data_IF_837603691190
#
_entry.id   IF_837603691190
#
_cell.length_a   1.000
_cell.length_b   1.000
_cell.length_c   1.000
_cell.angle_alpha   90.00
_cell.angle_beta   90.00
_cell.angle_gamma   90.00
#
_symmetry.space_group_name_H-M   'P 1'
#
loop_
_entity.id
_entity.type
_entity.pdbx_description
1 polymer ?
#
# COMPACT_ATOMS: atom_id res chain seq x y z
N UNK A 1 -34.12 5.17 -17.66
CA UNK A 1 -32.82 5.14 -16.83
C UNK A 1 -31.99 4.26 -17.61
N UNK A 2 -30.30 4.75 -17.12
CA UNK A 2 -29.73 4.17 -17.27
C UNK A 2 -29.80 2.58 -16.74
N UNK A 3 -28.99 1.25 -17.68
CA UNK A 3 -28.66 -0.36 -16.91
C UNK A 3 -28.22 -0.13 -15.69
N UNK A 4 -27.33 1.03 -15.31
CA UNK A 4 -26.57 1.35 -14.20
C UNK A 4 -28.06 1.46 -13.17
N UNK A 5 -28.68 2.44 -13.35
CA UNK A 5 -29.90 2.97 -12.57
C UNK A 5 -30.52 1.89 -12.24
N UNK A 6 -31.12 0.88 -13.07
CA UNK A 6 -31.98 -0.15 -13.40
C UNK A 6 -31.24 -1.09 -11.82
N UNK A 7 -29.95 -1.29 -12.14
CA UNK A 7 -29.00 -2.18 -11.10
C UNK A 7 -28.87 -1.65 -10.19
N UNK A 8 -28.69 -0.54 -9.84
CA UNK A 8 -28.75 -0.07 -8.62
C UNK A 8 -30.21 0.18 -7.60
N UNK A 9 -31.00 0.37 -8.05
CA UNK A 9 -32.83 0.00 -7.89
C UNK A 9 -33.39 -1.25 -7.34
N UNK A 10 -32.60 -2.40 -7.85
CA UNK A 10 -32.65 -3.28 -7.22
C UNK A 10 -31.71 -4.25 -6.54
N UNK A 11 -30.47 -3.24 -5.85
CA UNK A 11 -29.28 -3.85 -4.75
C UNK A 11 -30.88 -3.05 -3.19
N UNK A 12 -30.94 -4.39 -2.56
CA UNK A 12 -31.26 -4.22 -0.80
C UNK A 12 -30.38 -3.60 -0.62
N UNK A 13 -30.76 -2.50 0.29
CA UNK A 13 -30.18 -2.04 1.43
C UNK A 13 -29.10 -3.12 2.30
N UNK A 14 -30.02 -4.13 2.60
CA UNK A 14 -29.21 -5.29 3.49
C UNK A 14 -28.07 -5.87 2.46
N UNK A 15 -28.13 -5.85 1.55
CA UNK A 15 -26.82 -6.77 0.60
C UNK A 15 -25.47 -5.75 0.75
N UNK A 16 -25.77 -4.39 0.92
CA UNK A 16 -24.43 -3.34 1.50
C UNK A 16 -24.08 -3.65 3.03
N UNK A 17 -24.90 -4.09 3.89
CA UNK A 17 -24.74 -3.96 5.48
C UNK A 17 -23.37 -5.17 5.49
N UNK A 18 -22.83 -4.62 6.86
CA UNK A 18 -21.55 -5.69 6.93
C UNK A 18 -20.46 -5.89 6.03
N UNK A 19 -20.33 -4.66 4.60
CA UNK A 19 -19.17 -4.73 4.01
C UNK A 19 -17.92 -4.49 5.23
N UNK A 20 -16.72 -4.94 4.63
CA UNK A 20 -15.28 -5.06 5.49
C UNK A 20 -14.49 -4.11 5.05
N UNK A 21 -13.31 -3.58 5.20
CA UNK A 21 -12.70 -2.30 4.49
C UNK A 21 -11.52 -2.03 5.21
N UNK A 22 -10.58 -2.16 4.25
CA UNK A 22 -9.05 -1.50 4.92
C UNK A 22 -8.14 -1.19 3.76
N UNK A 23 -7.09 0.13 4.27
CA UNK A 23 -6.23 0.55 3.26
C UNK A 23 -4.95 0.28 3.24
N UNK A 24 -4.25 -0.08 2.65
CA UNK A 24 -2.68 -0.10 2.26
C UNK A 24 -1.99 1.17 1.53
N UNK A 25 -1.21 1.99 1.91
CA UNK A 25 -0.96 2.99 1.08
C UNK A 25 0.76 2.87 1.25
N UNK A 26 1.24 3.08 -0.01
CA UNK A 26 2.72 3.23 -0.48
C UNK A 26 3.20 4.71 -0.64
N UNK A 27 4.44 5.13 0.14
CA UNK A 27 4.87 6.05 -0.12
C UNK A 27 6.43 6.07 -0.14
N UNK A 28 6.99 7.13 -1.03
CA UNK A 28 8.78 7.15 -1.02
C UNK A 28 9.12 7.94 0.06
N UNK A 29 9.80 7.91 1.08
CA UNK A 29 10.44 9.03 1.48
C UNK A 29 11.51 9.47 0.93
N UNK A 30 11.37 11.32 0.79
CA UNK A 30 11.68 11.82 0.04
C UNK A 30 12.82 13.19 0.74
N UNK A 31 13.83 13.80 0.22
CA UNK A 31 14.56 14.38 0.75
C UNK A 31 13.70 15.91 0.68
N UNK A 32 13.80 17.33 1.24
CA UNK A 32 13.48 18.37 0.89
C UNK A 32 13.20 18.72 -0.73
N UNK A 33 14.83 18.61 -1.21
CA UNK A 33 14.84 18.50 -2.55
C UNK A 33 14.15 17.52 -3.65
N UNK A 34 13.33 16.72 -3.27
CA UNK A 34 12.57 16.10 -4.22
C UNK A 34 12.97 14.87 -4.71
N UNK A 35 14.52 14.31 -4.07
CA UNK A 35 15.26 13.27 -4.22
C UNK A 35 14.82 12.08 -3.51
N UNK A 36 15.15 10.42 -3.44
CA UNK A 36 14.81 9.68 -2.86
C UNK A 36 15.75 9.81 -1.40
N UNK A 37 15.24 9.66 -0.50
CA UNK A 37 15.67 9.62 0.97
C UNK A 37 16.34 7.84 0.71
N UNK A 38 17.98 8.20 1.01
CA UNK A 38 18.58 7.09 0.97
C UNK A 38 18.92 6.48 2.63
N UNK A 39 18.28 6.64 3.36
CA UNK A 39 18.57 6.67 4.87
C UNK A 39 17.77 4.86 4.86
N UNK A 40 18.16 4.81 6.20
CA UNK A 40 17.45 3.52 6.38
C UNK A 40 16.13 3.40 7.17
N UNK A 41 15.23 2.31 7.20
CA UNK A 41 14.11 2.78 7.32
C UNK A 41 13.77 3.24 9.01
N UNK A 42 13.68 4.31 9.65
CA UNK A 42 13.73 4.96 10.16
C UNK A 42 13.30 4.33 11.99
N UNK A 43 13.94 4.28 12.56
CA UNK A 43 13.83 3.15 14.16
C UNK A 43 12.85 3.90 15.17
N UNK A 44 12.61 4.71 15.04
CA UNK A 44 11.59 5.50 15.76
C UNK A 44 9.86 4.62 15.12
N UNK A 45 9.98 4.14 14.11
CA UNK A 45 8.86 3.41 13.49
C UNK A 45 9.07 1.93 14.03
N UNK A 46 10.11 1.67 14.69
CA UNK A 46 9.76 -0.31 15.13
C UNK A 46 10.55 -0.50 14.04
N UNK A 47 10.54 -2.04 13.83
CA UNK A 47 10.49 -2.82 12.93
C UNK A 47 9.60 -3.34 11.16
N UNK A 48 10.04 -2.68 10.74
CA UNK A 48 9.73 -3.55 9.24
C UNK A 48 9.19 -4.52 9.23
N UNK A 49 9.61 -5.87 9.86
CA UNK A 49 9.08 -6.90 9.72
C UNK A 49 8.10 -7.25 10.16
N UNK A 50 7.86 -6.80 11.91
CA UNK A 50 6.71 -7.03 12.58
C UNK A 50 5.65 -5.83 12.75
N UNK A 51 6.05 -4.54 12.38
CA UNK A 51 5.20 -3.26 13.07
C UNK A 51 3.85 -3.66 12.14
N UNK A 52 2.49 -3.83 12.82
CA UNK A 52 0.99 -4.12 12.41
C UNK A 52 0.87 -3.37 11.82
N UNK A 53 1.13 -1.69 11.47
CA UNK A 53 0.58 -0.82 10.54
C UNK A 53 1.67 -0.67 9.19
N UNK A 54 3.10 -0.80 9.87
CA UNK A 54 3.80 -0.08 9.36
C UNK A 54 4.80 -0.73 8.76
N UNK A 55 5.27 -0.84 7.67
CA UNK A 55 6.42 -1.85 6.85
C UNK A 55 6.98 -0.68 5.82
N UNK A 56 7.83 -1.92 5.33
CA UNK A 56 9.09 -1.56 4.09
C UNK A 56 8.18 -2.19 3.09
N UNK A 57 7.77 -1.22 1.91
CA UNK A 57 7.13 -2.26 0.53
C UNK A 57 8.55 -3.02 0.15
N UNK A 58 8.89 -1.98 -1.14
CA UNK A 58 10.16 -2.88 -2.22
C UNK A 58 11.43 -2.11 -1.64
N UNK A 59 11.28 -0.85 -1.51
CA UNK A 59 12.10 -0.08 -1.35
C UNK A 59 12.48 0.11 0.03
N UNK A 60 13.57 0.26 0.74
CA UNK A 60 14.21 0.99 1.81
C UNK A 60 13.72 2.04 2.32
N UNK A 61 13.31 2.70 1.16
CA UNK A 61 12.83 4.08 1.07
C UNK A 61 11.58 4.47 0.88
N UNK A 62 10.80 2.92 0.81
CA UNK A 62 9.06 2.81 0.27
C UNK A 62 8.56 2.32 1.91
N UNK A 63 7.52 3.35 2.41
CA UNK A 63 7.21 3.11 3.69
C UNK A 63 6.06 2.80 2.97
N UNK A 64 5.07 1.88 3.32
CA UNK A 64 3.55 1.13 3.50
C UNK A 64 2.82 1.06 4.24
N UNK A 65 1.91 1.58 4.53
CA UNK A 65 0.61 1.87 5.83
C UNK A 65 -0.38 1.42 5.88
N UNK A 66 -0.73 0.48 6.69
CA UNK A 66 -1.63 -0.52 6.50
C UNK A 66 -2.51 -0.40 7.86
N UNK A 67 -4.17 0.30 7.47
CA UNK A 67 -4.89 -0.16 8.49
C UNK A 67 -5.40 -1.63 8.96
N UNK A 68 -6.09 -1.94 9.76
CA UNK A 68 -6.97 -2.51 10.44
C UNK A 68 -8.37 -2.82 9.61
N UNK A 69 -8.94 -3.86 9.82
CA UNK A 69 -10.20 -4.28 8.67
C UNK A 69 -11.18 -3.38 9.23
N UNK A 70 -12.25 -2.24 8.76
CA UNK A 70 -13.34 -1.61 9.19
C UNK A 70 -14.57 -1.78 8.67
N UNK A 71 -15.30 -1.68 9.60
CA UNK A 71 -16.96 -1.55 9.30
C UNK A 71 -17.38 -0.36 8.08
N UNK A 72 -16.55 1.24 8.87
CA UNK A 72 -17.05 1.96 8.21
C UNK A 72 -16.20 2.79 7.76
N UNK A 73 -16.29 3.55 6.62
CA UNK A 73 -15.23 4.55 5.89
C UNK A 73 -14.82 5.34 6.60
N UNK A 74 -14.99 6.72 7.91
CA UNK A 74 -14.71 7.14 8.20
C UNK A 74 -13.46 6.57 9.40
N UNK A 75 -13.85 5.41 10.25
CA UNK A 75 -12.92 4.50 11.21
C UNK A 75 -11.75 3.88 10.30
N UNK A 76 -11.89 3.66 8.70
CA UNK A 76 -10.53 3.04 8.17
C UNK A 76 -9.82 4.72 7.83
N UNK A 77 -10.44 5.67 7.48
CA UNK A 77 -9.68 6.97 7.01
C UNK A 77 -9.12 7.64 8.37
N UNK A 78 -9.90 7.30 9.46
CA UNK A 78 -8.99 7.91 10.86
C UNK A 78 -7.82 7.04 11.52
N UNK A 79 -7.94 5.81 11.43
CA UNK A 79 -6.67 4.89 11.38
C UNK A 79 -5.43 5.29 10.47
N UNK A 80 -5.68 5.32 9.23
CA UNK A 80 -5.01 5.76 8.45
C UNK A 80 -4.12 7.01 8.71
N UNK A 81 -4.87 8.43 8.81
CA UNK A 81 -5.01 9.30 9.73
C UNK A 81 -3.75 9.46 10.60
N UNK A 82 -4.02 8.34 11.55
CA UNK A 82 -3.33 7.90 13.02
C UNK A 82 -2.40 7.27 12.37
N UNK A 83 -1.80 6.65 11.75
CA UNK A 83 -0.58 6.00 11.24
C UNK A 83 0.45 7.21 10.51
N UNK A 84 -0.01 7.60 9.62
CA UNK A 84 0.48 8.91 8.71
C UNK A 84 0.73 10.13 9.39
N UNK A 85 0.19 10.62 11.07
CA UNK A 85 0.47 11.25 11.96
C UNK A 85 1.75 10.79 12.11
N UNK A 86 2.13 9.48 13.12
CA UNK A 86 2.71 9.12 13.75
C UNK A 86 4.52 8.87 12.92
N UNK A 87 3.48 8.49 11.49
CA UNK A 87 5.06 8.43 10.52
C UNK A 87 5.69 9.39 10.11
N UNK A 88 4.82 10.31 10.40
CA UNK A 88 5.22 11.93 10.31
C UNK A 88 6.18 12.48 11.33
N UNK A 89 5.77 12.30 12.23
CA UNK A 89 6.98 12.55 13.56
C UNK A 89 8.18 11.74 13.29
N UNK A 90 8.20 10.81 12.90
CA UNK A 90 9.21 9.71 13.15
C UNK A 90 10.29 10.14 12.13
N UNK A 91 9.92 11.13 10.73
CA UNK A 91 10.61 11.79 9.88
C UNK A 91 12.15 12.66 9.71
N UNK A 92 11.78 13.16 10.86
CA UNK A 92 12.37 14.29 11.08
C UNK A 92 12.54 15.52 9.87
N UNK A 93 13.48 15.35 9.50
CA UNK A 93 13.87 15.72 7.78
C UNK A 93 13.53 15.46 6.50
N UNK A 94 12.98 14.51 6.41
CA UNK A 94 12.20 13.62 5.02
C UNK A 94 10.63 13.91 4.82
N UNK A 95 10.31 14.16 4.07
CA UNK A 95 9.01 13.97 3.76
C UNK A 95 8.18 12.56 2.77
N UNK A 96 7.02 12.29 3.06
CA UNK A 96 6.44 11.34 2.53
C UNK A 96 5.94 12.11 1.05
N UNK A 97 6.54 11.26 -0.20
CA UNK A 97 5.86 12.13 -1.49
C UNK A 97 4.62 11.31 -1.77
N UNK A 98 3.73 12.10 -2.43
CA UNK A 98 2.00 11.75 -2.25
C UNK A 98 1.74 11.34 -3.83
N UNK A 99 2.66 11.65 -4.58
CA UNK A 99 2.46 10.62 -6.26
C UNK A 99 2.46 9.64 -6.00
N UNK A 100 1.62 8.85 -7.14
CA UNK A 100 1.97 7.38 -7.21
C UNK A 100 3.38 6.80 -8.31
N UNK A 101 4.13 8.12 -9.34
CA UNK A 101 5.20 8.46 -9.58
C UNK A 101 6.18 8.33 -8.98
N UNK A 102 7.36 7.71 -8.99
CA UNK A 102 8.09 8.09 -7.53
C UNK A 102 8.86 10.30 -7.89
N UNK A 103 9.47 10.22 -6.49
CA UNK A 103 10.17 11.14 -6.37
C UNK A 103 11.34 11.48 -7.52
N UNK A 104 12.79 12.16 -7.42
CA UNK A 104 13.87 11.95 -7.96
C UNK A 104 15.02 10.83 -7.64
N UNK A 105 15.00 9.89 -8.70
CA UNK A 105 15.69 8.49 -8.48
C UNK A 105 16.74 8.53 -8.80
N UNK A 106 17.88 8.25 -8.12
CA UNK A 106 19.35 7.73 -8.29
C UNK A 106 19.33 6.83 -9.70
N UNK A 107 20.19 6.88 -10.04
CA UNK A 107 20.17 5.09 -10.74
C UNK A 107 20.00 4.25 -10.35
N UNK A 108 19.41 3.26 -11.43
CA UNK A 108 18.57 1.98 -11.37
C UNK A 108 19.53 1.07 -10.08
N UNK A 109 20.44 0.71 -10.13
CA UNK A 109 21.36 -0.28 -9.45
C UNK A 109 21.84 0.28 -7.87
N UNK A 110 21.70 1.86 -7.89
CA UNK A 110 21.47 2.54 -6.66
C UNK A 110 20.00 2.75 -5.77
N UNK A 111 19.00 2.39 -6.09
CA UNK A 111 18.19 2.13 -5.21
C UNK A 111 17.72 0.96 -4.31
N UNK A 112 17.72 1.66 -3.12
CA UNK A 112 17.90 0.74 -2.13
C UNK A 112 17.05 -0.43 -2.05
N UNK A 113 17.55 -1.56 -1.68
CA UNK A 113 16.25 -3.05 -1.64
C UNK A 113 15.62 -2.66 0.10
N UNK A 114 14.41 -3.09 0.70
CA UNK A 114 14.27 -3.51 1.46
C UNK A 114 14.97 -4.31 2.43
N UNK A 115 15.15 -3.57 3.82
CA UNK A 115 15.94 -4.53 4.61
C UNK A 115 14.64 -5.04 6.04
N UNK A 116 14.92 -6.54 6.45
CA UNK A 116 14.29 -6.92 7.33
C UNK A 116 14.32 -7.82 7.81
N UNK A 117 15.93 -7.03 8.39
CA UNK A 117 16.59 -8.33 9.57
C UNK A 117 17.51 -9.17 8.90
N UNK A 118 18.40 -10.23 10.12
CA UNK A 118 18.84 -11.60 9.78
C UNK A 118 18.10 -12.46 9.99
N UNK A 119 16.56 -12.56 10.48
CA UNK A 119 15.86 -14.10 10.56
C UNK A 119 15.32 -14.31 9.10
N UNK A 120 15.27 -15.86 9.15
CA UNK A 120 15.11 -16.62 8.04
C UNK A 120 13.74 -15.61 7.19
N UNK A 121 12.63 -14.96 7.89
CA UNK A 121 11.42 -14.40 7.00
C UNK A 121 12.40 -13.03 6.98
N UNK A 122 13.02 -12.70 7.46
CA UNK A 122 13.48 -11.13 6.74
C UNK A 122 14.37 -11.18 5.52
N UNK A 123 15.30 -12.49 5.83
CA UNK A 123 15.88 -12.73 4.70
C UNK A 123 15.12 -12.90 3.51
N UNK A 124 14.00 -14.29 3.46
CA UNK A 124 13.51 -14.38 2.39
C UNK A 124 12.82 -13.40 1.78
N UNK A 125 12.30 -12.38 2.87
CA UNK A 125 11.96 -10.69 2.17
C UNK A 125 12.67 -10.06 1.45
N UNK A 126 14.07 -10.21 1.79
CA UNK A 126 14.97 -9.77 0.82
C UNK A 126 15.53 -10.29 -0.65
N UNK A 127 15.75 -11.94 -0.38
CA UNK A 127 15.89 -12.04 -1.58
C UNK A 127 14.47 -12.57 -2.34
N UNK A 128 13.49 -12.69 -2.01
CA UNK A 128 12.56 -12.18 -3.20
C UNK A 128 12.86 -10.99 -3.66
N UNK A 129 12.88 -9.56 -3.02
CA UNK A 129 12.91 -8.21 -3.74
C UNK A 129 13.93 -8.32 -4.45
N UNK A 130 15.07 -8.73 -4.34
CA UNK A 130 16.51 -9.23 -5.30
C UNK A 130 15.69 -9.42 -6.63
N UNK A 131 14.81 -10.81 -6.30
CA UNK A 131 14.54 -11.63 -7.88
C UNK A 131 13.40 -10.26 -8.45
N UNK A 132 12.97 -9.78 -8.01
CA UNK A 132 12.28 -8.56 -8.55
C UNK A 132 13.10 -7.94 -9.46
N UNK A 133 14.18 -7.19 -8.63
CA UNK A 133 15.28 -6.46 -9.59
C UNK A 133 15.71 -6.42 -10.23
N UNK A 134 16.32 -8.16 -10.52
CA UNK A 134 16.94 -8.81 -11.39
C UNK A 134 15.74 -8.97 -12.87
N UNK A 135 14.39 -8.97 -12.63
CA UNK A 135 13.05 -9.53 -13.23
C UNK A 135 12.85 -8.20 -14.42
N UNK A 136 12.74 -7.27 -13.37
CA UNK A 136 11.82 -5.98 -14.05
C UNK A 136 12.91 -4.75 -13.39
N UNK A 137 13.62 -4.53 -12.84
CA UNK A 137 14.60 -3.34 -12.49
C UNK A 137 13.79 -2.59 -11.61
N UNK A 138 14.79 -2.04 -10.60
CA UNK A 138 14.41 -1.62 -9.26
C UNK A 138 13.30 -0.51 -9.46
N UNK A 139 13.50 0.28 -9.96
CA UNK A 139 13.08 1.92 -11.19
C UNK A 139 11.39 1.68 -10.78
N UNK A 140 10.74 0.60 -11.55
CA UNK A 140 9.83 -0.03 -11.56
C UNK A 140 8.67 -0.46 -10.40
N UNK A 141 9.46 -0.91 -9.44
CA UNK A 141 9.17 -1.20 -8.02
C UNK A 141 9.07 0.18 -7.03
N UNK A 142 9.54 1.41 -7.72
CA UNK A 142 9.33 2.46 -6.53
C UNK A 142 7.94 3.19 -7.06
N UNK A 143 7.30 3.24 -7.58
CA UNK A 143 5.55 3.68 -8.35
C UNK A 143 5.13 3.23 -7.11
N UNK A 144 4.05 3.75 -6.21
CA UNK A 144 3.81 3.66 -4.97
C UNK A 144 1.94 3.57 -4.86
N UNK A 145 1.29 2.76 -5.14
CA UNK A 145 -0.01 2.32 -4.62
C UNK A 145 -0.90 2.78 -3.92
N UNK A 146 -1.83 2.44 -3.64
CA UNK A 146 -3.45 2.58 -2.63
C UNK A 146 -3.67 1.22 -2.94
N UNK A 147 -3.70 0.39 -1.95
CA UNK A 147 -4.77 -1.08 -2.41
C UNK A 147 -5.92 -0.53 -1.16
N UNK A 148 -6.98 -0.83 -1.65
CA UNK A 148 -8.08 -0.81 -0.95
C UNK A 148 -9.02 -2.43 -0.60
N UNK A 149 -8.67 -2.84 0.08
CA UNK A 149 -9.24 -3.85 0.56
C UNK A 149 -10.80 -4.04 0.70
N UNK A 150 -11.46 -5.03 0.40
CA UNK A 150 -12.76 -5.17 0.29
C UNK A 150 -13.51 -5.82 0.31
N UNK A 151 -14.31 -6.16 1.21
CA UNK A 151 -14.97 -8.02 1.30
C UNK A 151 -16.55 -7.65 1.47
N UNK A 152 -17.41 -8.08 1.36
CA UNK A 152 -18.55 -8.36 1.59
C UNK A 152 -19.44 -9.74 2.06
N UNK A 153 -19.99 -9.67 2.97
CA UNK A 153 -20.87 -11.26 3.46
C UNK A 153 -21.34 -12.14 2.55
N UNK A 154 -21.35 -13.25 2.71
CA UNK A 154 -21.97 -13.90 1.67
C UNK A 154 -21.70 -13.73 -0.01
N UNK A 155 -20.65 -13.32 -0.09
CA UNK A 155 -20.06 -13.49 -1.73
C UNK A 155 -18.81 -14.20 -1.83
N UNK A 156 -18.82 -15.70 -1.99
CA UNK A 156 -18.31 -16.80 -2.66
C UNK A 156 -17.18 -16.21 -3.93
N UNK A 157 -16.33 -16.98 -4.00
CA UNK A 157 -15.10 -17.20 -5.01
C UNK A 157 -16.15 -16.36 -6.41
N UNK A 158 -16.85 -17.26 -6.44
CA UNK A 158 -17.37 -17.18 -7.81
C UNK A 158 -18.29 -15.54 -8.23
N UNK A 159 -18.74 -15.12 -6.88
CA UNK A 159 -18.72 -13.13 -6.86
C UNK A 159 -17.51 -12.73 -7.11
N UNK A 160 -16.75 -13.09 -6.62
CA UNK A 160 -15.25 -12.25 -6.55
C UNK A 160 -14.61 -12.07 -7.56
N UNK A 161 -14.79 -13.03 -8.65
CA UNK A 161 -13.96 -13.55 -10.21
C UNK A 161 -15.25 -12.40 -10.55
N UNK A 162 -16.03 -12.39 -10.18
CA UNK A 162 -17.53 -11.72 -11.68
C UNK A 162 -17.00 -10.20 -11.28
N UNK A 163 -16.93 -9.78 -9.79
CA UNK A 163 -16.36 -8.59 -8.98
C UNK A 163 -14.79 -8.21 -10.15
N UNK A 164 -14.18 -8.74 -10.18
CA UNK A 164 -12.85 -8.81 -10.84
C UNK A 164 -12.35 -8.65 -12.46
N UNK A 165 -13.39 -9.18 -12.99
CA UNK A 165 -13.52 -9.32 -14.40
C UNK A 165 -14.32 -8.30 -14.80
N UNK A 166 -15.59 -7.00 -14.23
CA UNK A 166 -16.01 -6.06 -14.10
C UNK A 166 -15.26 -5.04 -14.23
N UNK A 167 -14.73 -5.17 -13.49
CA UNK A 167 -13.66 -3.85 -12.73
C UNK A 167 -12.36 -4.01 -14.00
N UNK A 168 -11.95 -4.98 -14.74
CA UNK A 168 -11.06 -4.98 -15.84
C UNK A 168 -11.67 -4.32 -16.94
N UNK A 169 -12.80 -4.62 -17.13
CA UNK A 169 -13.76 -3.92 -18.53
C UNK A 169 -13.84 -2.65 -18.55
N UNK A 170 -13.44 -1.81 -16.50
CA UNK A 170 -14.20 -0.68 -16.50
C UNK A 170 -12.90 0.48 -17.11
N UNK A 171 -11.39 -0.07 -17.41
CA UNK A 171 -10.58 0.40 -18.11
C UNK A 171 -10.05 0.15 -18.99
N UNK A 172 -10.84 -0.35 -20.11
CA UNK A 172 -10.51 -0.57 -21.26
C UNK A 172 -11.08 0.63 -22.73
#
# INVERSE_FOLDING_TARGET
MSTLQQALSTLAPARLQGIRRGIEKESLRATPDGALAMTPHPSALGSALTHPNITTDYSESQLELITGVHASVEQCLEELTQVHQFTYRALRDEMLWVSSMPCKLPADENIPIGRYGSSNVGRAKSVYRMGLAHRYGRRMQTISGIHYNWSMPGVGDEGYFGLIRNLSLIHI
#
